data_IF_437485335849
#
_entry.id   IF_437485335849
#
_cell.length_a   1.000
_cell.length_b   1.000
_cell.length_c   1.000
_cell.angle_alpha   90.00
_cell.angle_beta   90.00
_cell.angle_gamma   90.00
#
_symmetry.space_group_name_H-M   'P 1'
#
loop_
_entity.id
_entity.type
_entity.pdbx_description
1 polymer ?
#
# COMPACT_ATOMS: atom_id res chain seq x y z
N UNK A 1 32.88 -14.02 -25.09
CA UNK A 1 32.35 -12.56 -24.64
C UNK A 1 32.90 -11.55 -24.01
N UNK A 2 32.24 -10.06 -24.02
CA UNK A 2 33.28 -9.26 -23.79
C UNK A 2 33.47 -9.37 -22.17
N UNK A 3 34.89 -8.75 -21.62
CA UNK A 3 35.07 -8.90 -20.35
C UNK A 3 34.05 -7.78 -19.47
N UNK A 4 33.80 -6.37 -19.81
CA UNK A 4 32.88 -5.54 -19.36
C UNK A 4 30.98 -6.18 -19.62
N UNK A 5 30.63 -6.94 -20.20
CA UNK A 5 29.68 -7.75 -20.51
C UNK A 5 29.52 -9.17 -19.28
N UNK A 6 30.89 -9.60 -18.87
CA UNK A 6 30.76 -10.94 -18.12
C UNK A 6 30.70 -9.89 -16.57
N UNK A 7 31.18 -8.61 -16.90
CA UNK A 7 31.27 -8.73 -14.96
C UNK A 7 30.62 -7.72 -14.90
N UNK A 8 29.03 -7.51 -15.82
CA UNK A 8 28.41 -6.69 -15.71
C UNK A 8 27.00 -7.92 -15.11
N UNK A 9 27.03 -8.99 -15.95
CA UNK A 9 25.82 -9.74 -15.59
C UNK A 9 26.55 -10.59 -14.18
N UNK A 10 27.74 -10.92 -13.59
CA UNK A 10 27.99 -11.50 -12.44
C UNK A 10 27.27 -10.46 -11.43
N UNK A 11 27.54 -9.26 -11.62
CA UNK A 11 27.03 -8.32 -10.39
C UNK A 11 25.48 -8.27 -10.50
N UNK A 12 24.96 -8.37 -11.78
CA UNK A 12 23.54 -8.23 -11.76
C UNK A 12 23.37 -10.02 -11.27
N UNK A 13 23.49 -10.95 -11.10
CA UNK A 13 23.30 -11.93 -10.81
C UNK A 13 23.47 -11.84 -9.03
N UNK A 14 24.49 -11.37 -8.21
CA UNK A 14 24.88 -11.41 -7.13
C UNK A 14 23.57 -10.47 -6.60
N UNK A 15 23.69 -9.28 -7.29
CA UNK A 15 22.58 -8.19 -6.71
C UNK A 15 21.56 -8.73 -6.83
N UNK A 16 20.73 -9.75 -7.63
CA UNK A 16 19.44 -10.63 -7.55
C UNK A 16 19.42 -11.59 -6.21
N UNK A 17 20.56 -12.06 -6.12
CA UNK A 17 20.82 -13.23 -5.17
C UNK A 17 20.45 -13.00 -3.67
N UNK A 18 21.07 -11.55 -3.48
CA UNK A 18 20.92 -11.06 -2.43
C UNK A 18 19.25 -10.18 -2.09
N UNK A 19 18.70 -9.67 -3.08
CA UNK A 19 17.46 -8.88 -2.84
C UNK A 19 16.51 -10.27 -2.71
N UNK A 20 16.88 -11.71 -3.52
CA UNK A 20 15.98 -12.74 -3.22
C UNK A 20 16.27 -13.31 -1.82
N UNK A 21 17.45 -13.34 -1.31
CA UNK A 21 17.46 -13.73 0.27
C UNK A 21 16.86 -12.97 1.07
N UNK A 22 17.43 -11.37 0.81
CA UNK A 22 16.52 -10.71 1.98
C UNK A 22 15.12 -10.88 1.40
N UNK A 23 14.33 -11.07 0.93
CA UNK A 23 12.63 -11.44 0.40
C UNK A 23 12.46 -12.47 1.17
N UNK A 24 13.31 -13.82 1.27
CA UNK A 24 13.01 -15.11 2.15
C UNK A 24 13.07 -14.80 3.68
N UNK A 25 13.93 -14.15 3.70
CA UNK A 25 14.01 -13.79 5.46
C UNK A 25 13.33 -12.59 5.99
N UNK A 26 12.57 -12.00 4.59
CA UNK A 26 11.46 -11.08 5.32
C UNK A 26 10.47 -11.60 5.08
N UNK A 27 9.78 -13.00 4.72
CA UNK A 27 8.61 -13.51 4.27
C UNK A 27 8.76 -14.97 5.50
N UNK A 28 9.76 -14.59 6.14
CA UNK A 28 10.54 -15.93 7.84
C UNK A 28 10.73 -16.84 6.35
N UNK A 29 10.89 -17.14 5.52
CA UNK A 29 11.18 -18.39 4.73
C UNK A 29 12.57 -18.87 5.07
N UNK A 30 13.07 -19.28 6.29
CA UNK A 30 14.14 -19.31 6.87
C UNK A 30 14.61 -20.63 7.50
N UNK A 31 15.44 -21.33 7.45
CA UNK A 31 16.23 -22.17 8.43
C UNK A 31 16.54 -21.80 9.45
N UNK A 32 17.30 -22.39 10.64
CA UNK A 32 17.86 -22.34 12.01
C UNK A 32 18.80 -23.04 11.72
N UNK A 33 20.45 -22.75 11.40
CA UNK A 33 21.73 -23.59 11.56
C UNK A 33 22.05 -23.42 12.89
N UNK A 34 22.36 -24.55 13.27
CA UNK A 34 22.76 -24.32 14.78
C UNK A 34 24.85 -24.65 14.33
N UNK A 35 25.11 -24.01 15.45
CA UNK A 35 26.64 -24.12 16.00
C UNK A 35 26.97 -24.96 17.43
N UNK A 36 27.62 -25.68 17.44
CA UNK A 36 28.39 -26.68 18.56
C UNK A 36 28.71 -25.97 19.39
N UNK A 37 29.32 -24.67 19.00
CA UNK A 37 30.32 -23.88 20.09
C UNK A 37 29.97 -22.10 19.85
N UNK A 38 29.93 -21.52 20.95
CA UNK A 38 30.00 -19.93 20.81
C UNK A 38 30.56 -19.51 19.48
N UNK A 39 29.95 -18.99 18.79
CA UNK A 39 30.49 -18.60 17.35
C UNK A 39 30.02 -16.88 16.65
N UNK A 40 31.34 -15.99 16.78
CA UNK A 40 30.11 -14.88 16.08
C UNK A 40 29.19 -14.51 15.07
N UNK A 41 29.47 -16.18 13.83
CA UNK A 41 28.71 -15.65 13.22
C UNK A 41 27.25 -16.32 13.57
N UNK A 42 26.70 -16.72 14.97
CA UNK A 42 26.14 -18.15 15.07
C UNK A 42 25.11 -16.69 16.39
N UNK A 43 24.63 -15.66 16.16
CA UNK A 43 24.53 -14.41 17.36
C UNK A 43 23.42 -15.14 18.26
N UNK A 44 22.50 -15.57 17.63
CA UNK A 44 21.25 -16.14 18.53
C UNK A 44 21.41 -17.35 18.90
N UNK A 45 21.25 -17.43 20.63
CA UNK A 45 20.32 -18.76 21.52
C UNK A 45 19.09 -19.22 21.36
N UNK A 46 19.24 -20.56 21.21
CA UNK A 46 17.98 -21.57 21.11
C UNK A 46 17.71 -22.32 22.61
N UNK A 47 16.87 -21.74 23.62
CA UNK A 47 16.77 -22.28 24.87
C UNK A 47 16.58 -23.83 25.15
N UNK A 48 15.36 -24.24 23.88
CA UNK A 48 15.12 -25.57 23.37
C UNK A 48 16.35 -26.67 23.32
N UNK A 49 17.31 -26.21 22.54
CA UNK A 49 18.13 -26.73 22.04
C UNK A 49 19.35 -27.09 22.55
N UNK A 50 20.06 -25.70 23.57
CA UNK A 50 20.60 -25.48 24.08
C UNK A 50 22.07 -25.15 23.31
N UNK A 51 21.51 -24.79 21.90
CA UNK A 51 22.86 -24.23 20.82
C UNK A 51 22.56 -22.81 20.03
N UNK A 52 23.75 -22.25 19.76
CA UNK A 52 23.79 -21.31 19.51
C UNK A 52 22.92 -21.24 17.47
N UNK A 53 22.62 -20.33 17.03
CA UNK A 53 21.78 -20.60 15.85
C UNK A 53 22.26 -19.21 15.25
N UNK A 54 21.73 -19.29 14.07
CA UNK A 54 22.07 -18.05 12.67
C UNK A 54 20.94 -18.59 11.66
N UNK A 55 20.59 -17.72 11.33
CA UNK A 55 18.95 -17.59 10.27
C UNK A 55 19.45 -17.73 9.15
N UNK A 56 19.02 -18.94 7.89
CA UNK A 56 19.54 -18.79 6.97
C UNK A 56 18.35 -18.77 5.51
N UNK A 57 18.54 -18.13 4.78
CA UNK A 57 17.33 -18.45 3.77
C UNK A 57 16.95 -19.89 3.02
N UNK A 58 15.87 -20.39 3.20
CA UNK A 58 15.68 -21.90 2.67
C UNK A 58 16.25 -21.63 1.10
N UNK A 59 17.54 -22.87 0.75
CA UNK A 59 17.36 -22.88 -0.95
C UNK A 59 15.87 -23.01 -1.25
N UNK A 60 15.41 -21.96 -2.53
CA UNK A 60 14.42 -22.31 -2.77
C UNK A 60 14.91 -22.29 -4.50
N UNK A 61 14.08 -23.15 -5.35
CA UNK A 61 14.41 -23.10 -6.74
C UNK A 61 13.21 -21.87 -7.51
N UNK A 62 13.49 -21.52 -8.61
CA UNK A 62 13.19 -21.02 -9.12
C UNK A 62 11.85 -20.55 -9.17
N UNK A 63 11.27 -21.97 -9.92
CA UNK A 63 10.33 -22.10 -9.97
C UNK A 63 9.03 -21.68 -8.50
N UNK A 64 10.14 -22.17 -7.40
CA UNK A 64 10.00 -22.34 -5.85
C UNK A 64 9.41 -20.83 -5.77
N UNK A 65 10.70 -19.98 -6.05
CA UNK A 65 10.59 -18.64 -6.00
C UNK A 65 9.64 -17.95 -6.32
N UNK A 66 9.16 -18.26 -7.19
CA UNK A 66 7.91 -17.84 -8.27
C UNK A 66 6.27 -17.90 -7.97
N UNK A 67 6.45 -19.24 -6.62
CA UNK A 67 5.25 -19.00 -6.66
C UNK A 67 4.93 -18.36 -4.88
N UNK A 68 6.16 -18.75 -4.50
CA UNK A 68 6.21 -17.51 -2.76
C UNK A 68 5.78 -16.32 -3.51
N UNK A 69 6.67 -15.80 -4.70
CA UNK A 69 5.89 -14.48 -5.05
C UNK A 69 4.76 -14.33 -5.61
N UNK A 70 3.99 -15.70 -5.99
CA UNK A 70 2.55 -15.13 -6.49
C UNK A 70 1.42 -15.12 -5.27
N UNK A 71 1.84 -15.88 -4.43
CA UNK A 71 1.52 -16.14 -3.09
C UNK A 71 1.65 -14.69 -2.24
N UNK A 72 2.60 -13.67 -2.01
CA UNK A 72 2.77 -12.90 -1.45
C UNK A 72 2.17 -11.52 -1.85
N UNK A 73 1.73 -11.85 -3.52
CA UNK A 73 0.89 -10.94 -4.31
C UNK A 73 -0.31 -10.96 -4.10
N UNK A 74 -0.64 -12.33 -3.64
CA UNK A 74 -2.36 -12.71 -3.88
C UNK A 74 -2.56 -12.11 -2.13
N UNK A 75 -1.94 -12.68 -1.00
CA UNK A 75 -2.33 -12.15 -0.09
C UNK A 75 -2.73 -10.97 0.30
N UNK A 76 -1.76 -10.04 -0.19
CA UNK A 76 -1.55 -8.51 -0.21
C UNK A 76 -2.97 -7.94 -1.34
N UNK A 77 -3.73 -8.80 -2.12
CA UNK A 77 -4.77 -8.51 -2.83
C UNK A 77 -5.84 -9.15 -1.80
N UNK A 78 -6.27 -9.92 -1.36
CA UNK A 78 -6.92 -10.48 -0.38
C UNK A 78 -7.43 -9.86 0.75
N UNK A 79 -5.69 -9.53 1.73
CA UNK A 79 -6.04 -8.21 2.40
C UNK A 79 -6.38 -6.79 2.76
N UNK A 80 -6.73 -6.44 0.98
CA UNK A 80 -6.56 -5.00 0.36
C UNK A 80 -8.54 -5.07 0.00
N UNK A 81 -9.33 -6.11 0.74
CA UNK A 81 -10.66 -6.41 0.62
C UNK A 81 -11.49 -4.95 0.28
N UNK A 82 -12.27 -4.87 -0.82
CA UNK A 82 -12.81 -3.35 -0.74
C UNK A 82 -13.21 -3.03 0.10
N UNK A 83 -12.79 -1.78 0.90
CA UNK A 83 -13.61 -1.50 2.25
C UNK A 83 -15.01 -0.86 1.41
N UNK A 84 -16.25 -1.43 1.57
CA UNK A 84 -17.83 -1.15 0.89
C UNK A 84 -18.52 0.81 1.85
N UNK A 85 -17.89 0.86 3.04
CA UNK A 85 -17.88 1.83 3.59
C UNK A 85 -17.26 3.10 2.75
N UNK A 86 -16.19 2.63 2.83
CA UNK A 86 -15.11 3.76 2.38
C UNK A 86 -15.89 4.04 0.73
N UNK A 87 -15.94 2.89 -0.26
CA UNK A 87 -16.21 3.36 -1.04
C UNK A 87 -17.86 3.50 -1.61
N UNK A 88 -18.44 3.76 -0.63
CA UNK A 88 -19.99 4.37 -0.29
C UNK A 88 -19.13 5.95 -0.07
N UNK A 89 -18.59 6.50 0.84
CA UNK A 89 -18.48 7.71 1.26
C UNK A 89 -17.59 8.60 0.21
N UNK A 90 -16.62 7.69 -0.62
CA UNK A 90 -16.03 8.00 -1.63
C UNK A 90 -17.09 8.58 -3.06
N UNK A 91 -18.50 7.90 -3.36
CA UNK A 91 -19.09 7.92 -3.99
C UNK A 91 -20.04 9.44 -3.48
N UNK A 92 -20.41 9.45 -2.36
CA UNK A 92 -21.44 10.42 -2.22
C UNK A 92 -20.16 11.69 -2.11
N UNK A 93 -19.17 11.63 -1.87
CA UNK A 93 -18.68 12.93 -1.74
C UNK A 93 -18.61 13.31 -3.47
N UNK A 94 -18.65 12.41 -4.43
CA UNK A 94 -18.40 13.35 -5.78
C UNK A 94 -19.58 13.09 -6.28
N UNK A 95 -20.86 13.06 -5.29
CA UNK A 95 -21.81 13.51 -5.69
C UNK A 95 -22.58 14.88 -5.26
N UNK A 96 -22.05 15.22 -3.92
CA UNK A 96 -21.95 16.43 -3.55
C UNK A 96 -21.40 17.45 -4.17
N UNK A 97 -19.71 17.31 -4.35
CA UNK A 97 -18.87 18.03 -5.48
C UNK A 97 -19.86 18.70 -6.70
N UNK A 98 -20.47 17.68 -7.40
CA UNK A 98 -21.20 17.64 -8.57
C UNK A 98 -22.53 17.87 -8.62
N UNK A 99 -23.01 17.82 -7.83
CA UNK A 99 -24.60 18.61 -7.05
C UNK A 99 -23.83 20.15 -6.99
N UNK A 100 -23.12 20.30 -5.96
CA UNK A 100 -22.95 21.57 -5.50
C UNK A 100 -22.57 22.53 -6.77
N UNK A 101 -21.65 22.05 -7.83
CA UNK A 101 -20.88 22.80 -8.54
C UNK A 101 -21.87 23.04 -9.56
N UNK A 102 -23.31 22.10 -10.06
CA UNK A 102 -24.82 22.49 -10.79
C UNK A 102 -25.43 23.30 -10.03
N UNK A 103 -25.87 23.33 -8.54
CA UNK A 103 -26.60 24.34 -8.41
C UNK A 103 -25.65 25.95 -8.12
N UNK A 104 -24.73 25.75 -7.74
CA UNK A 104 -24.00 27.07 -8.10
C UNK A 104 -23.93 27.57 -9.31
N UNK A 105 -24.09 26.96 -10.52
CA UNK A 105 -23.83 27.38 -11.78
C UNK A 105 -25.48 27.95 -12.00
N UNK A 106 -26.55 27.12 -11.78
CA UNK A 106 -27.80 27.05 -11.88
C UNK A 106 -28.40 28.98 -11.35
N UNK A 107 -27.68 28.90 -9.94
CA UNK A 107 -27.52 30.22 -9.16
C UNK A 107 -27.18 31.44 -9.84
N UNK A 108 -26.08 30.75 -10.06
CA UNK A 108 -24.97 32.15 -11.13
C UNK A 108 -25.70 32.71 -12.01
N UNK A 109 -26.13 31.61 -12.81
CA UNK A 109 -26.79 32.05 -14.28
C UNK A 109 -28.10 32.57 -14.33
N UNK A 110 -29.13 31.87 -13.07
CA UNK A 110 -30.32 32.31 -13.00
C UNK A 110 -30.85 33.41 -12.50
N UNK A 111 -29.99 34.08 -11.10
CA UNK A 111 -29.53 35.46 -10.98
C UNK A 111 -30.33 36.48 -12.49
N UNK A 112 -29.07 36.58 -13.18
CA UNK A 112 -28.90 37.48 -14.47
C UNK A 112 -30.58 37.38 -15.25
N UNK A 113 -31.30 35.96 -15.15
CA UNK A 113 -33.01 36.26 -16.27
C UNK A 113 -33.88 36.04 -14.93
N UNK A 114 -33.40 36.36 -13.70
CA UNK A 114 -35.03 36.52 -12.96
C UNK A 114 -35.16 38.05 -12.56
N UNK A 115 -34.43 38.94 -12.72
CA UNK A 115 -34.25 40.42 -12.59
C UNK A 115 -34.11 40.53 -10.96
N UNK A 116 -33.49 39.38 -10.10
CA UNK A 116 -33.07 39.64 -9.14
C UNK A 116 -31.73 40.42 -8.44
N UNK A 117 -31.88 40.86 -7.80
CA UNK A 117 -29.91 41.93 -7.45
C UNK A 117 -29.38 40.35 -7.75
N UNK A 118 -28.19 40.59 -8.24
CA UNK A 118 -27.20 39.53 -8.51
C UNK A 118 -26.33 39.82 -7.32
N UNK A 119 -26.44 38.66 -6.48
CA UNK A 119 -25.35 38.40 -5.39
C UNK A 119 -24.24 37.18 -6.11
N UNK A 120 -23.72 37.95 -6.62
CA UNK A 120 -22.12 37.14 -6.96
C UNK A 120 -21.29 36.47 -5.89
N UNK A 121 -21.90 36.94 -4.90
CA UNK A 121 -20.50 35.78 -3.42
C UNK A 121 -21.80 34.49 -3.63
N UNK A 122 -23.35 34.08 -4.01
CA UNK A 122 -24.11 33.23 -3.74
C UNK A 122 -23.70 32.17 -4.14
N UNK A 123 -23.05 32.06 -5.43
CA UNK A 123 -22.67 30.83 -5.85
C UNK A 123 -21.02 30.23 -5.27
N UNK A 124 -20.31 31.53 -5.30
CA UNK A 124 -18.68 31.26 -4.82
C UNK A 124 -18.94 30.49 -3.11
N UNK A 125 -20.01 30.56 -2.58
CA UNK A 125 -20.04 30.38 -1.01
C UNK A 125 -20.57 28.64 -1.16
N UNK A 126 -21.54 28.59 -2.59
CA UNK A 126 -22.16 26.82 -2.52
C UNK A 126 -20.84 26.17 -3.22
N UNK A 127 -19.93 26.59 -3.78
CA UNK A 127 -19.18 25.97 -4.48
C UNK A 127 -18.02 25.37 -3.24
N UNK A 128 -17.87 26.88 -2.43
CA UNK A 128 -16.65 26.58 -1.43
C UNK A 128 -17.19 25.49 -0.39
N UNK A 129 -18.37 26.02 0.12
CA UNK A 129 -18.80 24.74 0.82
C UNK A 129 -18.91 23.28 0.59
N UNK A 130 -19.38 23.20 -1.14
CA UNK A 130 -19.53 21.56 -1.99
C UNK A 130 -18.27 21.09 -1.91
N UNK A 131 -16.92 21.80 -2.05
CA UNK A 131 -15.98 21.75 -2.41
C UNK A 131 -14.93 21.01 -1.08
N UNK A 132 -15.50 21.98 0.26
CA UNK A 132 -14.57 21.67 1.78
C UNK A 132 -15.38 20.56 2.04
N UNK A 133 -17.16 20.10 1.97
CA UNK A 133 -17.73 18.98 2.23
C UNK A 133 -16.91 17.85 1.76
N UNK A 134 -17.22 17.88 0.18
CA UNK A 134 -16.61 16.81 -0.71
C UNK A 134 -15.26 16.32 -0.02
N UNK A 135 -14.27 17.38 -0.03
CA UNK A 135 -12.91 17.02 0.66
C UNK A 135 -12.71 16.09 1.72
N UNK A 136 -13.30 16.73 3.09
CA UNK A 136 -13.33 15.85 4.21
C UNK A 136 -14.01 14.61 3.86
N UNK A 137 -14.90 14.23 3.33
CA UNK A 137 -15.78 12.57 2.88
C UNK A 137 -14.91 11.50 2.39
N UNK A 138 -14.07 12.63 1.11
CA UNK A 138 -12.63 11.95 0.51
C UNK A 138 -11.68 11.50 1.97
N UNK A 139 -11.08 12.67 2.41
CA UNK A 139 -10.32 12.55 3.63
C UNK A 139 -10.64 11.28 4.28
N UNK A 140 -12.11 11.44 5.08
CA UNK A 140 -12.28 10.15 6.08
C UNK A 140 -12.28 8.96 5.52
N UNK A 141 -12.76 8.48 3.58
CA UNK A 141 -12.83 7.42 3.37
C UNK A 141 -11.33 6.93 3.13
N UNK A 142 -10.22 8.04 2.76
CA UNK A 142 -9.05 7.13 2.82
C UNK A 142 -8.60 7.42 4.08
N UNK A 143 -8.65 7.43 5.50
CA UNK A 143 -8.49 7.49 6.62
C UNK A 143 -9.14 5.97 6.99
N UNK A 144 -10.62 5.56 6.77
CA UNK A 144 -10.73 4.30 6.80
C UNK A 144 -10.22 2.92 6.36
N UNK A 145 -9.55 3.01 4.97
CA UNK A 145 -9.15 2.18 4.40
C UNK A 145 -7.40 2.05 4.77
N UNK A 146 -7.17 2.96 5.19
CA UNK A 146 -5.71 3.26 5.88
C UNK A 146 -6.03 2.06 7.13
N UNK A 147 -7.05 2.53 7.95
CA UNK A 147 -7.36 1.91 9.70
C UNK A 147 -7.61 0.28 9.23
N UNK A 148 -8.57 -0.17 8.23
CA UNK A 148 -8.51 -1.78 7.98
C UNK A 148 -7.55 -2.24 7.41
N UNK A 149 -6.35 -1.54 6.51
CA UNK A 149 -5.35 -1.90 6.02
C UNK A 149 -4.01 -2.60 7.24
N UNK A 150 -4.12 -1.28 7.60
CA UNK A 150 -3.72 -1.42 9.45
C UNK A 150 -3.84 -3.04 10.18
N UNK A 151 -5.39 -3.00 10.56
CA UNK A 151 -6.01 -4.07 10.74
C UNK A 151 -5.62 -5.61 10.07
N UNK A 152 -6.06 -5.70 9.08
CA UNK A 152 -6.16 -6.53 8.26
C UNK A 152 -4.04 -6.81 8.23
N UNK A 153 -3.41 -6.21 8.63
CA UNK A 153 -1.94 -6.86 9.41
C UNK A 153 -1.72 -6.93 9.88
N UNK A 154 -2.48 -6.57 10.86
CA UNK A 154 -2.09 -7.27 12.51
C UNK A 154 -2.71 -9.18 12.59
N UNK A 155 -3.85 -9.37 11.52
CA UNK A 155 -4.44 -10.74 11.30
C UNK A 155 -3.47 -11.19 10.99
#
# INVERSE_FOLDING_TARGET
MHAKVKSFIERKEQEKAKEREQHLIALGIVEKEYSERQHPDYPNWDPDTGKYYRIVPIEVTDEEYDMICSYAKEGKKERLGRNSVASALKTVAWLIIIIGIVVGLITAIGSEYIGSEYDGGLPLTIWLSAIIAGVLFLGFAEVIILLQTIANKMD
#
